data_IF_398644483841
#
_entry.id   IF_398644483841
#
_cell.length_a   1.000
_cell.length_b   1.000
_cell.length_c   1.000
_cell.angle_alpha   90.00
_cell.angle_beta   90.00
_cell.angle_gamma   90.00
#
_symmetry.space_group_name_H-M   'P 1'
#
loop_
_entity.id
_entity.type
_entity.pdbx_description
1 polymer ?
#
# COMPACT_ATOMS: atom_id res chain seq x y z
N UNK A 1 30.66 -58.68 10.18
CA UNK A 1 29.68 -58.12 10.46
C UNK A 1 29.23 -57.23 11.81
N UNK A 2 29.37 -56.30 11.65
CA UNK A 2 29.16 -55.12 10.52
C UNK A 2 29.11 -53.89 11.40
N UNK A 3 29.77 -53.05 11.17
CA UNK A 3 30.03 -51.72 12.06
C UNK A 3 29.75 -50.27 11.43
N UNK A 4 28.33 -50.34 11.79
CA UNK A 4 27.58 -49.08 11.61
C UNK A 4 28.30 -48.31 11.51
N UNK A 5 28.48 -47.08 10.30
CA UNK A 5 28.76 -45.98 10.13
C UNK A 5 27.73 -45.31 10.69
N UNK A 6 27.70 -43.58 11.29
CA UNK A 6 26.76 -43.12 11.44
C UNK A 6 27.48 -41.61 10.50
N UNK A 7 26.85 -41.22 9.72
CA UNK A 7 27.30 -39.81 9.37
C UNK A 7 27.84 -38.68 10.19
N UNK A 8 28.53 -38.11 10.17
CA UNK A 8 28.73 -37.07 11.26
C UNK A 8 28.01 -35.65 10.60
N UNK A 9 27.34 -34.98 11.52
CA UNK A 9 26.33 -34.22 10.72
C UNK A 9 27.97 -32.87 10.97
N UNK A 10 28.38 -32.71 9.67
CA UNK A 10 29.49 -31.35 9.59
C UNK A 10 28.62 -29.95 9.92
N UNK A 11 28.96 -29.71 11.18
CA UNK A 11 29.52 -28.32 12.05
C UNK A 11 29.87 -27.46 10.28
N UNK A 12 29.20 -26.17 10.03
CA UNK A 12 29.78 -25.34 9.07
C UNK A 12 31.28 -25.07 10.00
N UNK A 13 32.32 -25.34 8.69
CA UNK A 13 34.03 -24.70 9.15
C UNK A 13 33.96 -23.21 9.32
N UNK A 14 34.96 -23.17 10.46
CA UNK A 14 35.29 -22.06 10.72
C UNK A 14 35.45 -20.88 9.71
N UNK A 15 36.06 -21.43 8.86
CA UNK A 15 36.52 -20.65 8.24
C UNK A 15 35.44 -20.33 7.10
N UNK A 16 34.57 -20.76 6.58
CA UNK A 16 32.97 -20.35 5.95
C UNK A 16 32.25 -19.46 6.44
N UNK A 17 32.18 -19.52 7.99
CA UNK A 17 31.78 -18.52 8.38
C UNK A 17 32.25 -16.96 8.84
N UNK A 18 33.94 -16.96 8.64
CA UNK A 18 35.00 -15.76 8.97
C UNK A 18 34.26 -15.09 7.56
N UNK A 19 34.48 -15.85 6.46
CA UNK A 19 34.06 -15.55 5.22
C UNK A 19 32.81 -14.48 5.01
N UNK A 20 31.59 -15.29 5.34
CA UNK A 20 30.45 -14.84 5.41
C UNK A 20 30.17 -13.26 6.08
N UNK A 21 30.82 -13.42 7.69
CA UNK A 21 30.84 -12.08 8.54
C UNK A 21 31.57 -11.07 7.51
N UNK A 22 32.57 -11.39 6.90
CA UNK A 22 33.45 -10.78 5.97
C UNK A 22 32.44 -10.11 4.67
N UNK A 23 32.06 -10.67 4.49
CA UNK A 23 30.78 -10.10 3.31
C UNK A 23 29.61 -9.38 3.56
N UNK A 24 29.20 -9.50 5.08
CA UNK A 24 27.76 -9.30 5.54
C UNK A 24 28.25 -7.76 6.15
N UNK A 25 30.00 -7.62 6.97
CA UNK A 25 30.66 -6.49 7.51
C UNK A 25 31.05 -5.64 6.10
N UNK A 26 31.37 -6.29 4.89
CA UNK A 26 31.56 -4.98 3.44
C UNK A 26 29.88 -5.10 3.24
N UNK A 27 28.89 -5.34 2.67
CA UNK A 27 27.59 -5.13 2.67
C UNK A 27 27.29 -3.94 3.61
N UNK A 28 26.88 -3.91 4.90
CA UNK A 28 26.58 -3.35 6.36
C UNK A 28 27.49 -2.17 5.86
N UNK A 29 29.24 -2.18 6.19
CA UNK A 29 29.97 -0.75 5.87
C UNK A 29 29.42 -0.21 4.19
N UNK A 30 29.31 -0.90 3.26
CA UNK A 30 28.58 -0.06 2.13
C UNK A 30 27.10 0.88 2.53
N UNK A 31 26.30 0.15 3.04
CA UNK A 31 25.03 0.62 3.32
C UNK A 31 25.11 1.81 4.73
N UNK A 32 25.94 1.50 4.96
CA UNK A 32 26.28 2.89 6.48
C UNK A 32 27.27 4.22 5.63
N UNK A 33 28.38 3.69 4.49
CA UNK A 33 28.71 5.01 4.01
C UNK A 33 28.19 5.56 2.72
N UNK A 34 27.29 5.16 2.34
CA UNK A 34 26.09 5.65 1.49
C UNK A 34 25.05 6.70 2.23
N UNK A 35 24.96 6.25 3.41
CA UNK A 35 24.11 7.22 4.65
C UNK A 35 24.96 9.15 4.23
N UNK A 36 26.53 8.66 4.61
CA UNK A 36 26.92 10.24 4.61
C UNK A 36 27.80 10.95 3.53
N UNK A 37 27.39 10.40 2.51
CA UNK A 37 27.55 11.00 1.18
C UNK A 37 26.24 11.84 0.40
N UNK A 38 26.05 12.71 1.00
CA UNK A 38 24.99 14.13 0.41
C UNK A 38 25.13 13.98 -0.85
N UNK A 39 24.58 13.32 -2.00
CA UNK A 39 24.44 13.38 -3.16
C UNK A 39 24.04 14.73 -3.63
N UNK A 40 24.92 15.35 -4.42
CA UNK A 40 24.63 16.36 -5.05
C UNK A 40 23.65 16.17 -6.40
N UNK A 41 23.02 17.14 -6.49
CA UNK A 41 21.53 17.21 -7.43
C UNK A 41 22.66 17.52 -8.79
N UNK A 42 22.32 15.93 -9.52
CA UNK A 42 23.19 16.13 -10.90
C UNK A 42 21.56 16.55 -11.54
N UNK A 43 21.99 17.43 -12.44
CA UNK A 43 21.39 17.58 -13.25
C UNK A 43 20.49 17.36 -14.42
N UNK A 44 20.96 16.10 -14.78
CA UNK A 44 21.12 15.52 -16.36
C UNK A 44 19.89 14.19 -16.19
N UNK A 45 19.27 14.20 -16.61
CA UNK A 45 17.88 13.48 -16.82
C UNK A 45 18.09 11.95 -16.35
N UNK A 46 19.33 11.41 -16.16
CA UNK A 46 19.36 9.95 -16.01
C UNK A 46 18.63 10.04 -14.34
N UNK A 47 18.00 9.23 -13.87
CA UNK A 47 17.60 8.75 -12.09
C UNK A 47 19.20 7.51 -11.99
N UNK A 48 19.72 7.93 -10.56
CA UNK A 48 20.82 7.18 -10.67
C UNK A 48 20.33 6.01 -9.81
N UNK A 49 20.80 4.76 -10.67
CA UNK A 49 20.08 4.00 -10.19
C UNK A 49 20.58 3.88 -8.53
N UNK A 50 19.41 3.77 -7.90
CA UNK A 50 19.86 3.50 -6.33
C UNK A 50 20.82 2.53 -6.11
N UNK A 51 21.91 2.42 -5.29
CA UNK A 51 22.76 1.42 -4.58
C UNK A 51 21.91 0.56 -3.88
N UNK A 52 21.70 -0.30 -4.13
CA UNK A 52 21.35 -1.93 -3.58
C UNK A 52 22.10 -1.82 -2.23
N UNK A 53 21.39 -1.47 -1.24
CA UNK A 53 21.79 -1.61 -0.15
C UNK A 53 20.85 -1.93 1.32
N UNK A 54 21.21 -2.33 2.36
CA UNK A 54 20.30 -2.85 3.12
C UNK A 54 19.03 -1.80 3.98
N UNK A 55 19.49 -0.48 3.82
CA UNK A 55 18.36 0.95 3.59
C UNK A 55 17.66 0.73 2.52
N UNK A 56 17.84 0.86 1.40
CA UNK A 56 17.33 0.91 0.01
C UNK A 56 15.93 -0.34 0.29
N UNK A 57 16.43 -1.50 0.66
CA UNK A 57 15.62 -2.76 0.74
C UNK A 57 14.85 -2.55 1.70
N UNK A 58 15.10 -1.94 2.85
CA UNK A 58 13.82 -1.44 3.93
C UNK A 58 12.87 -0.66 3.11
N UNK A 59 13.81 0.73 2.55
CA UNK A 59 12.09 1.21 1.87
C UNK A 59 11.17 0.79 0.87
N UNK A 60 11.49 -0.48 0.41
CA UNK A 60 10.50 -1.19 -0.15
C UNK A 60 9.72 -2.06 0.54
N UNK A 61 10.40 -2.85 1.42
CA UNK A 61 9.68 -3.95 2.31
C UNK A 61 8.58 -3.03 3.18
N UNK A 62 8.42 -2.26 3.44
CA UNK A 62 7.40 -1.23 4.16
C UNK A 62 6.06 -1.41 3.97
N UNK A 63 5.94 -1.31 2.39
CA UNK A 63 4.93 -1.29 1.62
C UNK A 63 4.26 -2.69 1.26
N UNK A 64 5.22 -4.16 1.64
CA UNK A 64 4.76 -5.34 1.03
C UNK A 64 4.97 -6.09 2.22
N UNK A 65 5.65 -5.40 3.32
CA UNK A 65 5.65 -6.29 4.75
C UNK A 65 4.65 -6.14 5.63
N UNK A 66 4.51 -4.58 5.73
CA UNK A 66 3.88 -3.71 6.63
C UNK A 66 4.72 -3.09 7.30
N UNK A 67 4.40 -1.93 8.21
CA UNK A 67 4.94 -0.77 8.95
C UNK A 67 4.92 -1.67 10.33
N UNK A 68 4.33 -2.88 10.84
CA UNK A 68 4.16 -3.04 12.36
C UNK A 68 5.18 -4.10 13.23
N UNK A 69 5.62 -5.26 12.05
CA UNK A 69 6.25 -5.91 12.22
C UNK A 69 7.84 -5.50 12.28
N UNK A 70 8.39 -5.60 13.48
CA UNK A 70 10.04 -5.13 13.36
C UNK A 70 11.32 -6.26 12.78
N UNK A 71 11.85 -5.74 12.00
CA UNK A 71 12.57 -6.45 10.71
C UNK A 71 13.31 -7.88 12.11
N UNK A 72 13.79 -7.04 12.55
CA UNK A 72 14.64 -8.25 13.88
C UNK A 72 13.73 -9.10 14.36
N UNK A 73 12.67 -9.06 13.80
CA UNK A 73 11.23 -9.62 14.73
C UNK A 73 11.48 -11.08 13.45
N UNK A 74 10.91 -10.52 12.60
CA UNK A 74 10.92 -11.61 11.27
C UNK A 74 11.68 -12.36 11.08
N UNK A 75 13.33 -12.09 11.36
CA UNK A 75 14.68 -12.71 11.00
C UNK A 75 14.38 -13.64 12.15
N UNK A 76 14.73 -13.30 13.49
CA UNK A 76 14.50 -14.35 14.85
C UNK A 76 13.05 -15.08 13.95
N UNK A 77 12.21 -15.44 14.33
CA UNK A 77 11.45 -16.55 13.77
C UNK A 77 12.01 -17.22 12.24
N UNK A 78 12.24 -16.68 11.12
CA UNK A 78 12.53 -17.17 10.42
C UNK A 78 13.85 -18.18 10.00
N UNK A 79 15.16 -17.74 11.42
CA UNK A 79 16.12 -18.54 11.96
C UNK A 79 15.72 -19.28 12.17
N UNK A 80 14.79 -19.29 13.66
CA UNK A 80 14.08 -20.13 14.89
C UNK A 80 13.19 -21.16 13.71
N UNK A 81 12.60 -20.79 12.70
CA UNK A 81 12.03 -21.85 12.02
C UNK A 81 13.20 -22.63 10.90
N UNK A 82 14.10 -22.36 10.39
CA UNK A 82 15.01 -22.52 9.59
C UNK A 82 15.96 -23.62 9.85
N UNK A 83 16.15 -23.21 11.52
CA UNK A 83 16.75 -24.13 12.07
C UNK A 83 15.91 -25.10 13.53
N UNK A 84 14.85 -25.63 12.61
CA UNK A 84 13.79 -26.13 13.60
C UNK A 84 13.93 -27.52 12.95
N UNK A 85 14.42 -28.81 14.50
CA UNK A 85 14.01 -30.12 13.97
C UNK A 85 13.25 -30.63 13.39
N UNK A 86 12.83 -31.22 12.46
CA UNK A 86 11.27 -30.92 11.29
C UNK A 86 10.62 -32.41 12.58
N UNK A 87 11.53 -33.49 13.57
CA UNK A 87 10.90 -34.86 14.23
C UNK A 87 10.48 -33.82 15.72
N UNK A 88 10.36 -32.74 15.66
CA UNK A 88 9.57 -31.68 17.11
C UNK A 88 8.09 -31.43 16.68
N UNK A 89 7.55 -31.96 17.38
CA UNK A 89 6.54 -31.47 17.19
C UNK A 89 5.91 -29.85 17.37
N UNK A 90 5.10 -29.22 16.69
CA UNK A 90 4.76 -27.73 17.08
C UNK A 90 4.18 -27.27 18.13
N UNK A 91 4.79 -25.78 18.74
CA UNK A 91 4.42 -25.83 19.82
C UNK A 91 2.46 -25.54 19.56
N UNK A 92 1.91 -26.15 20.45
CA UNK A 92 0.33 -25.68 20.62
C UNK A 92 0.60 -24.03 20.55
N UNK A 93 -0.33 -23.89 19.65
CA UNK A 93 0.14 -21.99 19.57
C UNK A 93 -1.69 -21.88 20.08
N UNK A 94 -2.22 -20.83 20.41
CA UNK A 94 -3.33 -20.60 20.26
C UNK A 94 -3.71 -19.72 18.82
N UNK A 95 -4.92 -19.60 19.00
CA UNK A 95 -5.65 -18.67 17.29
C UNK A 95 -4.87 -17.38 17.25
N UNK A 96 -4.71 -16.76 17.92
CA UNK A 96 -3.51 -15.39 17.90
C UNK A 96 -1.94 -15.51 17.23
N UNK A 97 -1.73 -16.82 18.27
CA UNK A 97 0.16 -17.24 18.10
C UNK A 97 0.37 -17.71 16.51
N UNK A 98 -0.81 -18.48 16.07
CA UNK A 98 -0.92 -19.36 14.96
C UNK A 98 -1.19 -17.84 13.34
N UNK A 99 -2.33 -16.91 13.75
CA UNK A 99 -2.02 -15.81 13.03
C UNK A 99 -0.37 -15.06 13.05
N UNK A 100 -0.24 -14.87 14.08
CA UNK A 100 1.22 -14.28 14.36
C UNK A 100 1.95 -15.00 13.83
N UNK A 101 2.03 -16.43 13.71
CA UNK A 101 3.10 -17.17 13.13
C UNK A 101 2.59 -16.80 10.82
N UNK A 102 1.89 -17.30 10.89
CA UNK A 102 1.42 -17.06 9.17
C UNK A 102 1.98 -15.66 8.85
N UNK A 103 1.81 -14.36 9.57
CA UNK A 103 2.13 -13.12 9.46
C UNK A 103 3.47 -13.18 9.36
N UNK A 104 4.32 -13.65 10.02
CA UNK A 104 5.79 -13.45 10.24
C UNK A 104 6.27 -14.46 9.32
N UNK A 105 5.78 -15.60 8.72
CA UNK A 105 6.50 -16.57 7.99
C UNK A 105 6.26 -15.97 6.36
N UNK A 106 4.68 -15.19 6.14
CA UNK A 106 4.74 -14.15 4.94
C UNK A 106 5.87 -13.13 4.72
N UNK A 107 6.42 -12.77 6.09
CA UNK A 107 7.45 -11.31 6.05
C UNK A 107 8.58 -11.79 5.84
N UNK A 108 8.81 -13.10 6.35
CA UNK A 108 10.26 -13.99 6.14
C UNK A 108 10.08 -14.28 4.17
N UNK A 109 9.42 -14.57 4.24
CA UNK A 109 9.37 -15.08 2.66
C UNK A 109 9.74 -13.85 1.87
N UNK A 110 8.79 -12.64 1.88
CA UNK A 110 9.36 -11.38 1.13
C UNK A 110 10.31 -10.91 1.26
N UNK A 111 11.04 -10.83 2.70
CA UNK A 111 12.14 -10.57 2.60
C UNK A 111 13.89 -11.33 1.86
N UNK A 112 13.08 -12.94 2.31
CA UNK A 112 14.38 -13.49 1.65
C UNK A 112 14.37 -13.74 0.36
N UNK A 113 13.14 -13.17 -0.78
CA UNK A 113 13.31 -13.07 -1.58
C UNK A 113 13.63 -11.58 -2.55
N UNK A 114 13.08 -10.55 -1.41
CA UNK A 114 13.90 -9.13 -1.89
C UNK A 114 15.39 -8.92 -1.80
N UNK A 115 15.59 -9.64 -0.76
CA UNK A 115 17.33 -9.26 -0.67
C UNK A 115 18.07 -10.11 -0.26
N UNK A 116 18.67 -10.46 -1.88
CA UNK A 116 19.72 -11.75 -2.00
C UNK A 116 20.72 -11.66 -0.98
N UNK A 117 20.62 -13.47 -0.56
CA UNK A 117 21.45 -14.71 0.24
C UNK A 117 21.16 -13.68 1.44
N UNK A 118 19.39 -13.07 1.80
CA UNK A 118 19.22 -12.85 3.37
C UNK A 118 18.97 -13.84 4.32
N UNK A 119 18.66 -14.87 3.60
CA UNK A 119 18.27 -16.18 4.57
C UNK A 119 19.51 -16.59 5.01
N UNK A 120 20.41 -17.30 4.07
CA UNK A 120 21.97 -17.78 4.39
C UNK A 120 22.51 -17.03 5.27
N UNK A 121 22.67 -15.38 5.07
CA UNK A 121 23.36 -14.89 5.71
C UNK A 121 23.00 -14.67 6.77
N UNK A 122 21.60 -14.78 7.52
CA UNK A 122 21.23 -14.58 9.01
C UNK A 122 21.28 -16.14 9.40
N UNK A 123 21.12 -17.31 8.73
CA UNK A 123 21.24 -18.23 9.74
C UNK A 123 22.92 -18.25 9.62
N UNK A 124 23.83 -18.19 9.04
CA UNK A 124 24.94 -18.41 9.21
C UNK A 124 25.64 -17.26 9.95
N UNK A 125 24.80 -15.75 10.90
CA UNK A 125 24.79 -15.02 11.50
C UNK A 125 24.68 -15.74 13.29
N UNK A 126 23.64 -17.06 12.85
CA UNK A 126 23.36 -17.29 14.07
C UNK A 126 24.38 -17.17 15.15
N UNK A 127 25.50 -17.68 15.27
CA UNK A 127 26.61 -16.90 16.50
C UNK A 127 26.73 -15.96 16.57
N UNK A 128 26.38 -15.24 15.70
CA UNK A 128 26.81 -13.55 15.39
C UNK A 128 25.80 -12.72 15.79
N UNK A 129 25.33 -12.61 16.80
CA UNK A 129 23.87 -11.83 17.26
C UNK A 129 23.86 -10.72 17.00
N UNK A 130 25.10 -9.58 17.29
CA UNK A 130 25.51 -8.67 17.09
C UNK A 130 24.95 -8.03 16.07
N UNK A 131 26.07 -8.52 14.79
CA UNK A 131 26.19 -8.35 13.23
C UNK A 131 24.55 -8.45 13.18
N UNK A 132 23.68 -9.58 12.98
CA UNK A 132 22.75 -9.86 12.89
C UNK A 132 21.93 -8.38 13.18
N UNK A 133 21.54 -7.65 14.17
CA UNK A 133 21.00 -7.09 14.86
C UNK A 133 21.23 -5.76 14.27
N UNK A 134 22.24 -5.25 13.58
CA UNK A 134 23.53 -4.28 13.15
C UNK A 134 22.09 -4.30 11.43
N UNK A 135 22.25 -5.64 11.27
CA UNK A 135 22.18 -5.75 9.36
C UNK A 135 20.43 -5.06 9.33
N UNK A 136 19.42 -6.15 10.97
CA UNK A 136 17.99 -5.64 11.02
C UNK A 136 17.54 -4.02 10.92
N UNK A 137 18.38 -4.00 11.89
CA UNK A 137 18.49 -1.87 12.41
C UNK A 137 18.46 -1.44 11.29
N UNK A 138 19.76 -1.49 9.98
CA UNK A 138 19.63 -0.82 8.84
C UNK A 138 18.52 -0.84 7.77
N UNK A 139 18.06 -2.38 7.79
CA UNK A 139 16.99 -2.64 6.97
C UNK A 139 15.53 -1.53 7.77
N UNK A 140 15.46 -1.57 8.90
CA UNK A 140 14.33 -1.31 9.56
C UNK A 140 14.17 0.50 9.45
N UNK A 141 15.33 1.28 9.29
CA UNK A 141 16.15 2.56 9.12
C UNK A 141 15.24 3.06 8.05
N UNK A 142 15.51 1.75 6.62
CA UNK A 142 14.56 1.90 5.57
C UNK A 142 13.20 1.57 5.45
N UNK A 143 12.83 1.06 6.03
CA UNK A 143 11.22 0.85 6.68
C UNK A 143 10.72 2.31 7.09
N UNK A 144 11.36 2.98 8.14
CA UNK A 144 11.25 3.95 8.72
C UNK A 144 10.74 5.15 7.72
N UNK A 145 11.89 5.22 7.27
CA UNK A 145 12.32 6.20 6.05
C UNK A 145 11.27 5.97 5.58
N UNK A 146 11.20 5.38 4.60
CA UNK A 146 9.88 5.20 3.63
C UNK A 146 8.68 5.74 3.91
N UNK A 147 8.32 5.36 4.95
CA UNK A 147 6.76 5.36 5.76
C UNK A 147 7.07 6.82 6.30
N UNK A 148 7.76 7.48 6.59
CA UNK A 148 7.77 9.05 7.03
C UNK A 148 7.83 9.72 5.44
N UNK A 149 8.27 9.64 4.33
CA UNK A 149 8.21 10.49 3.32
C UNK A 149 6.78 9.64 2.87
N UNK A 150 6.26 8.72 2.51
CA UNK A 150 4.82 8.10 1.91
C UNK A 150 3.96 9.16 2.98
N UNK A 151 4.13 9.03 4.15
CA UNK A 151 2.82 10.30 4.86
C UNK A 151 3.47 11.39 4.90
N UNK A 152 4.84 12.02 4.32
CA UNK A 152 4.67 13.47 4.37
C UNK A 152 4.00 13.88 3.06
N UNK A 153 4.35 13.51 1.94
CA UNK A 153 4.07 13.56 0.64
C UNK A 153 2.04 13.43 0.29
N UNK A 154 1.79 12.50 1.48
CA UNK A 154 0.20 12.44 1.27
C UNK A 154 -0.77 13.18 2.11
N UNK A 155 0.34 13.78 2.70
CA UNK A 155 -0.64 14.32 4.62
C UNK A 155 -1.30 16.11 3.23
N UNK A 156 -0.04 16.62 2.37
CA UNK A 156 -0.82 17.98 1.79
C UNK A 156 -1.49 17.27 1.09
N UNK A 157 -1.64 16.24 0.01
CA UNK A 157 -2.53 15.69 -0.78
C UNK A 157 -3.75 15.75 -0.76
N UNK A 158 -3.76 14.94 0.56
CA UNK A 158 -4.98 14.01 1.20
C UNK A 158 -6.45 14.86 1.25
N UNK A 159 -6.14 16.57 1.14
CA UNK A 159 -6.96 17.32 2.10
C UNK A 159 -7.41 17.55 0.73
N UNK A 160 -6.25 17.93 -0.59
CA UNK A 160 -6.59 18.12 -1.63
C UNK A 160 -7.66 17.55 -2.96
N UNK A 161 -7.02 16.11 -2.28
CA UNK A 161 -8.15 15.05 -2.86
C UNK A 161 -9.73 14.61 -2.82
N UNK A 162 -9.98 15.29 -1.17
CA UNK A 162 -10.87 15.61 -0.33
C UNK A 162 -11.56 16.58 -0.84
N UNK A 163 -11.32 17.83 -1.33
CA UNK A 163 -11.91 18.84 -1.92
C UNK A 163 -12.59 18.50 -3.01
N UNK A 164 -11.73 17.78 -3.95
CA UNK A 164 -11.99 17.53 -5.41
C UNK A 164 -12.86 16.38 -5.22
N UNK A 165 -13.15 15.38 -4.24
CA UNK A 165 -14.53 14.32 -4.36
C UNK A 165 -15.55 14.93 -4.06
N UNK A 166 -15.37 16.03 -3.60
CA UNK A 166 -16.66 16.58 -2.89
C UNK A 166 -17.74 17.36 -4.03
N UNK A 167 -18.98 17.65 -3.49
CA UNK A 167 -20.11 17.71 -4.74
C UNK A 167 -19.13 19.27 -4.96
N UNK A 168 -19.37 19.25 -6.97
CA UNK A 168 -18.84 20.77 -7.28
C UNK A 168 -19.72 21.47 -6.89
N UNK A 169 -21.44 21.35 -6.95
CA UNK A 169 -22.43 22.31 -6.32
C UNK A 169 -22.59 22.71 -4.89
N UNK A 170 -21.61 21.93 -4.24
CA UNK A 170 -21.91 22.52 -2.53
C UNK A 170 -20.66 23.24 -2.33
N UNK A 171 -20.56 24.47 -2.25
CA UNK A 171 -19.17 25.22 -1.93
C UNK A 171 -19.25 25.21 -0.49
N UNK A 172 -17.82 24.16 -0.03
CA UNK A 172 -17.10 24.30 0.84
C UNK A 172 -16.66 25.75 1.70
N UNK A 173 -17.09 26.06 2.69
CA UNK A 173 -16.49 27.75 3.01
C UNK A 173 -14.85 27.29 3.38
N UNK A 174 -14.39 28.56 2.85
CA UNK A 174 -13.10 28.45 3.18
C UNK A 174 -12.44 27.68 4.90
N UNK A 175 -13.25 28.64 5.77
CA UNK A 175 -12.91 28.48 7.00
C UNK A 175 -12.92 26.97 7.61
N UNK A 176 -13.51 26.62 6.93
CA UNK A 176 -13.80 24.74 7.05
C UNK A 176 -12.81 23.70 6.15
N UNK A 177 -12.10 24.35 5.57
CA UNK A 177 -10.82 24.06 4.93
C UNK A 177 -9.69 23.70 5.67
N UNK A 178 -9.26 21.85 6.04
CA UNK A 178 -7.81 21.97 7.21
C UNK A 178 -7.14 22.88 6.34
N UNK A 179 -6.01 23.35 7.38
CA UNK A 179 -4.48 23.24 6.73
C UNK A 179 -3.62 22.29 6.36
N UNK A 180 -3.62 22.40 5.03
CA UNK A 180 -3.03 21.00 4.25
C UNK A 180 -1.60 21.03 4.98
N UNK A 181 -0.82 21.75 5.78
CA UNK A 181 0.30 21.80 6.28
C UNK A 181 0.60 21.26 7.70
N UNK A 182 -0.75 21.35 8.47
CA UNK A 182 -0.61 20.95 9.92
C UNK A 182 -1.88 19.90 9.79
N UNK A 183 -1.74 18.99 10.50
CA UNK A 183 -2.74 18.04 11.07
C UNK A 183 -3.25 18.29 12.27
N UNK A 184 -2.96 19.34 13.24
CA UNK A 184 -4.23 19.84 14.24
C UNK A 184 -5.57 20.02 14.44
N UNK A 185 -5.79 20.70 12.87
CA UNK A 185 -7.38 20.94 12.80
C UNK A 185 -7.87 19.69 11.68
N UNK A 186 -7.71 18.38 11.94
CA UNK A 186 -7.66 17.13 10.97
C UNK A 186 -8.29 16.89 12.04
N UNK A 187 -9.04 15.32 11.31
CA UNK A 187 -9.71 14.14 12.18
C UNK A 187 -10.86 14.60 12.94
N UNK A 188 -11.36 14.10 13.60
CA UNK A 188 -12.58 14.50 14.43
C UNK A 188 -12.81 15.66 14.95
N UNK A 189 -11.49 16.78 14.59
CA UNK A 189 -11.48 18.15 15.09
C UNK A 189 -12.01 19.11 13.73
N UNK A 190 -12.55 18.78 12.85
CA UNK A 190 -13.24 19.24 11.59
C UNK A 190 -14.16 17.98 10.80
N UNK A 191 -15.13 18.52 10.33
CA UNK A 191 -16.18 17.87 9.77
C UNK A 191 -16.25 17.32 8.55
N UNK A 192 -15.19 17.90 7.40
CA UNK A 192 -14.76 17.32 6.55
C UNK A 192 -14.38 15.99 6.75
N UNK A 193 -13.06 16.31 7.34
CA UNK A 193 -11.53 15.08 7.46
C UNK A 193 -12.83 14.04 8.62
N UNK A 194 -13.53 14.70 9.93
CA UNK A 194 -14.41 13.57 10.48
C UNK A 194 -15.40 12.78 9.72
N UNK A 195 -16.31 13.47 8.86
CA UNK A 195 -16.93 12.71 7.68
C UNK A 195 -16.62 11.13 7.37
N UNK A 196 -15.40 11.89 6.61
CA UNK A 196 -14.70 11.07 6.11
C UNK A 196 -13.91 9.39 6.68
N UNK A 197 -13.25 9.92 8.03
CA UNK A 197 -12.96 8.57 9.29
C UNK A 197 -13.74 8.09 9.89
N UNK A 198 -15.39 8.54 10.12
CA UNK A 198 -15.72 7.76 11.21
C UNK A 198 -16.41 6.59 10.82
N UNK A 199 -16.92 5.38 11.36
CA UNK A 199 -17.23 4.27 10.74
C UNK A 199 -18.78 4.85 10.10
N UNK A 200 -18.64 3.79 8.85
CA UNK A 200 -19.51 3.94 8.09
C UNK A 200 -21.11 3.91 9.10
N UNK A 201 -21.29 3.08 9.52
CA UNK A 201 -21.92 2.96 10.63
C UNK A 201 -22.70 4.22 11.12
N UNK A 202 -22.27 4.66 11.46
CA UNK A 202 -22.41 5.78 12.76
C UNK A 202 -22.84 7.34 11.51
N UNK A 203 -24.48 7.53 11.74
CA UNK A 203 -24.61 8.88 11.09
C UNK A 203 -23.22 10.19 10.68
N UNK A 204 -23.21 10.60 9.51
CA UNK A 204 -22.37 12.06 9.30
C UNK A 204 -23.19 13.17 10.27
N UNK A 205 -22.90 13.26 11.82
CA UNK A 205 -23.35 14.40 12.67
C UNK A 205 -22.47 14.71 13.39
N UNK A 206 -22.30 16.31 13.66
CA UNK A 206 -21.66 16.75 14.70
C UNK A 206 -21.79 16.32 15.77
N UNK A 207 -22.75 15.71 16.43
CA UNK A 207 -22.93 15.20 17.56
C UNK A 207 -21.80 13.06 17.59
N UNK A 208 -22.26 13.08 16.84
CA UNK A 208 -21.19 11.49 16.47
C UNK A 208 -19.79 12.27 16.54
N UNK A 209 -19.42 12.99 16.07
CA UNK A 209 -18.14 13.73 15.73
C UNK A 209 -17.42 13.86 17.28
N UNK A 210 -18.13 14.30 18.09
CA UNK A 210 -18.16 15.01 19.46
C UNK A 210 -17.60 13.81 20.56
N UNK A 211 -18.80 12.42 20.21
CA UNK A 211 -18.55 11.79 21.21
C UNK A 211 -17.49 10.49 20.78
N UNK A 212 -17.24 10.91 19.72
CA UNK A 212 -16.50 9.91 19.07
C UNK A 212 -14.73 10.50 19.67
N UNK A 213 -14.72 12.05 19.96
CA UNK A 213 -13.47 13.07 19.86
C UNK A 213 -13.74 12.73 22.05
N UNK A 214 -14.63 12.58 22.29
CA UNK A 214 -14.86 12.68 23.62
C UNK A 214 -14.27 11.16 24.22
N UNK A 215 -13.90 10.30 23.06
CA UNK A 215 -14.10 8.88 23.53
C UNK A 215 -14.94 7.71 23.83
N UNK A 216 -15.95 8.03 23.97
CA UNK A 216 -17.16 7.27 23.75
C UNK A 216 -17.31 6.27 23.62
N UNK A 217 -17.28 5.43 24.86
CA UNK A 217 -17.21 3.61 23.94
C UNK A 217 -18.13 3.36 23.28
N UNK A 218 -19.47 3.80 22.95
CA UNK A 218 -20.26 3.38 22.62
C UNK A 218 -20.36 3.90 20.86
N UNK A 219 -19.19 4.68 20.55
CA UNK A 219 -19.00 5.20 19.58
C UNK A 219 -17.06 5.18 18.99
N UNK A 220 -17.20 4.05 19.74
CA UNK A 220 -15.68 3.64 19.04
C UNK A 220 -15.45 3.65 17.63
N UNK A 221 -14.18 4.06 16.99
CA UNK A 221 -13.85 3.78 16.24
C UNK A 221 -12.86 2.32 15.44
N UNK A 222 -12.28 1.44 17.08
CA UNK A 222 -11.69 0.19 17.07
C UNK A 222 -12.35 -0.69 16.45
N UNK A 223 -12.22 -2.00 15.15
CA UNK A 223 -12.68 -2.59 14.64
C UNK A 223 -13.71 -2.24 13.86
N UNK A 224 -14.02 -0.84 13.55
CA UNK A 224 -15.20 -0.49 12.52
C UNK A 224 -14.43 0.15 11.28
N UNK A 225 -15.06 0.42 10.21
CA UNK A 225 -14.76 0.21 8.65
C UNK A 225 -15.03 1.72 8.51
N UNK A 226 -14.06 2.61 8.11
CA UNK A 226 -14.06 4.05 8.32
C UNK A 226 -15.31 4.15 6.65
N UNK A 227 -15.31 5.44 6.30
CA UNK A 227 -16.35 5.80 5.85
C UNK A 227 -15.78 6.17 4.12
N UNK A 228 -14.47 6.48 4.15
CA UNK A 228 -13.51 7.17 3.16
C UNK A 228 -13.37 5.65 2.43
N UNK A 229 -13.60 4.17 2.65
CA UNK A 229 -13.64 2.90 1.82
C UNK A 229 -14.21 2.85 1.17
N UNK A 230 -15.60 3.69 1.40
CA UNK A 230 -16.64 3.07 0.25
C UNK A 230 -17.01 4.77 -0.80
N UNK A 231 -17.78 4.41 -1.91
CA UNK A 231 -18.35 5.00 -2.48
C UNK A 231 -18.97 6.56 -1.57
N UNK A 232 -19.00 7.63 -2.00
CA UNK A 232 -19.34 8.49 -1.05
C UNK A 232 -20.78 8.80 -1.03
N UNK A 233 -21.81 8.59 -1.87
CA UNK A 233 -23.47 8.37 -2.17
C UNK A 233 -23.70 6.51 -1.29
N UNK A 234 -22.53 5.80 -1.32
CA UNK A 234 -22.65 4.77 -0.51
C UNK A 234 -23.91 5.12 0.98
N UNK A 235 -24.68 4.11 0.77
CA UNK A 235 -26.00 3.70 2.26
C UNK A 235 -25.27 2.76 3.02
N UNK A 236 -24.53 2.72 3.98
CA UNK A 236 -24.34 1.63 5.07
C UNK A 236 -25.85 0.56 4.55
N UNK A 237 -25.48 -0.96 4.88
CA UNK A 237 -26.30 -1.98 5.18
C UNK A 237 -25.91 -2.81 5.90
N UNK A 238 -26.57 -2.97 7.09
CA UNK A 238 -26.25 -3.57 8.22
C UNK A 238 -26.27 -5.20 7.46
N UNK A 239 -26.87 -5.70 7.33
CA UNK A 239 -26.55 -6.95 6.21
C UNK A 239 -25.51 -7.41 5.50
N UNK A 240 -25.10 -5.89 5.21
CA UNK A 240 -24.22 -6.22 3.60
C UNK A 240 -22.85 -5.31 3.87
N UNK A 241 -22.16 -5.30 5.04
CA UNK A 241 -21.27 -4.52 4.93
C UNK A 241 -19.74 -4.40 4.41
N UNK A 242 -20.11 -5.37 3.35
CA UNK A 242 -18.87 -5.71 2.37
C UNK A 242 -18.93 -4.62 0.78
N UNK A 243 -20.41 -4.63 0.46
CA UNK A 243 -21.05 -4.12 -0.39
C UNK A 243 -20.22 -2.88 -0.79
N UNK A 244 -19.80 -2.78 -1.78
CA UNK A 244 -18.48 -2.00 -2.38
C UNK A 244 -17.51 -1.20 -1.33
N UNK A 245 -17.04 -2.22 0.21
CA UNK A 245 -15.77 -1.69 0.28
C UNK A 245 -14.64 -1.58 0.05
N UNK A 246 -13.94 -0.72 -0.08
CA UNK A 246 -12.20 -0.20 -0.85
C UNK A 246 -12.92 0.51 -2.02
N UNK A 247 -13.95 0.81 -2.52
CA UNK A 247 -14.34 1.33 -4.21
C UNK A 247 -14.61 2.65 -3.90
N UNK A 248 -14.05 3.15 -2.88
CA UNK A 248 -13.46 4.86 -1.96
C UNK A 248 -12.87 5.22 -2.98
N UNK A 249 -12.96 6.81 -3.79
CA UNK A 249 -11.49 7.10 -4.68
C UNK A 249 -10.26 7.86 -3.83
N UNK A 250 -10.75 7.73 -2.57
CA UNK A 250 -9.21 8.25 -2.09
C UNK A 250 -8.33 6.90 -1.77
N UNK A 251 -8.66 6.03 -1.38
CA UNK A 251 -7.74 4.79 -1.60
C UNK A 251 -6.97 4.71 -2.59
N UNK A 252 -7.72 4.46 -4.02
CA UNK A 252 -7.18 4.86 -5.22
C UNK A 252 -5.98 5.75 -5.47
N UNK A 253 -6.45 6.99 -5.08
CA UNK A 253 -5.79 8.06 -5.46
C UNK A 253 -4.49 8.21 -4.32
N UNK A 254 -4.52 7.26 -2.92
CA UNK A 254 -3.32 7.33 -2.17
C UNK A 254 -2.53 5.94 -2.83
N UNK A 255 -3.18 5.09 -3.28
CA UNK A 255 -2.45 4.21 -4.12
C UNK A 255 -1.34 4.94 -5.06
N UNK A 256 -2.06 5.53 -5.89
CA UNK A 256 -1.68 6.10 -7.08
C UNK A 256 -0.23 7.04 -6.90
N UNK A 257 -0.83 7.90 -5.70
CA UNK A 257 0.65 8.66 -5.14
C UNK A 257 2.04 7.26 -4.29
N UNK A 258 1.44 7.08 -3.95
CA UNK A 258 2.51 5.61 -3.32
C UNK A 258 3.20 5.20 -4.35
N UNK A 259 2.88 4.68 -5.28
CA UNK A 259 3.13 3.23 -6.36
C UNK A 259 3.79 4.41 -7.35
N UNK A 260 3.17 5.35 -8.16
CA UNK A 260 3.18 5.99 -9.39
C UNK A 260 3.95 7.61 -9.06
N UNK A 261 3.43 8.09 -7.55
CA UNK A 261 3.86 9.03 -7.45
C UNK A 261 2.67 10.72 -7.51
N UNK A 262 2.96 11.77 -6.67
CA UNK A 262 2.06 12.99 -6.50
C UNK A 262 1.49 13.40 -7.74
N UNK A 263 1.80 12.96 -8.82
CA UNK A 263 1.05 13.77 -10.25
C UNK A 263 0.27 12.78 -10.48
N UNK A 264 0.28 11.48 -10.53
CA UNK A 264 -0.76 10.62 -10.91
C UNK A 264 -1.79 10.54 -10.11
N UNK A 265 -2.25 10.81 -8.72
CA UNK A 265 -3.33 10.84 -7.89
C UNK A 265 -4.63 10.85 -8.60
N UNK A 266 -5.00 11.51 -9.45
CA UNK A 266 -6.18 12.07 -9.99
C UNK A 266 -6.07 11.77 -11.06
N UNK A 267 -5.09 11.51 -12.17
CA UNK A 267 -5.30 11.18 -13.58
C UNK A 267 -6.02 10.09 -14.02
N UNK A 268 -5.62 9.43 -14.55
CA UNK A 268 -6.43 8.47 -15.82
C UNK A 268 -5.57 7.16 -15.12
N UNK A 269 -6.68 5.99 -15.19
CA UNK A 269 -5.64 4.82 -15.04
C UNK A 269 -3.97 4.41 -15.32
N UNK A 270 -3.42 3.83 -14.77
CA UNK A 270 -1.47 3.76 -15.66
C UNK A 270 -0.94 4.87 -15.96
N UNK A 271 -1.14 6.17 -15.70
CA UNK A 271 -1.00 7.16 -15.88
C UNK A 271 0.06 7.32 -14.62
N UNK A 272 1.70 7.65 -15.98
CA UNK A 272 2.61 8.14 -14.96
C UNK A 272 3.69 8.75 -15.90
N UNK A 273 4.61 10.17 -15.31
CA UNK A 273 4.87 11.33 -15.81
C UNK A 273 6.13 11.73 -14.71
N UNK A 274 7.32 11.51 -15.44
CA UNK A 274 8.49 12.18 -14.89
C UNK A 274 9.51 11.29 -14.39
N UNK A 275 10.04 11.07 -13.16
CA UNK A 275 10.78 10.46 -12.37
C UNK A 275 10.49 8.75 -12.13
N UNK A 276 10.55 7.71 -12.20
CA UNK A 276 10.51 6.34 -11.77
C UNK A 276 9.80 6.53 -10.64
N UNK A 277 8.75 5.88 -10.32
CA UNK A 277 7.43 5.85 -9.08
C UNK A 277 8.04 4.68 -8.43
N UNK A 278 7.38 5.05 -7.30
CA UNK A 278 8.04 3.59 -6.23
C UNK A 278 7.99 2.32 -6.94
N UNK A 279 6.57 1.95 -7.59
CA UNK A 279 6.84 0.84 -8.56
C UNK A 279 7.50 0.43 -8.94
N UNK A 280 7.67 1.26 -10.32
CA UNK A 280 8.75 1.22 -10.68
C UNK A 280 10.57 0.73 -10.82
N UNK A 281 10.90 1.29 -9.49
CA UNK A 281 12.39 1.27 -8.78
C UNK A 281 12.66 0.02 -8.11
N UNK A 282 11.34 -0.04 -7.38
CA UNK A 282 10.98 -2.07 -6.23
C UNK A 282 10.83 -3.00 -7.63
N UNK A 283 10.59 -2.59 -8.80
CA UNK A 283 9.99 -3.77 -10.06
C UNK A 283 9.32 -4.38 -9.84
N UNK A 284 7.97 -3.79 -9.40
CA UNK A 284 6.69 -3.82 -8.70
C UNK A 284 5.72 -3.55 -9.61
N UNK A 285 5.17 -4.54 -10.71
CA UNK A 285 4.00 -4.84 -11.64
C UNK A 285 2.43 -4.88 -10.93
N UNK A 286 2.46 -5.33 -9.66
CA UNK A 286 0.82 -5.53 -9.20
C UNK A 286 1.20 -5.18 -7.08
N UNK A 287 0.18 -5.04 -6.97
CA UNK A 287 -0.23 -4.63 -5.68
C UNK A 287 -0.89 -5.98 -4.95
N UNK A 288 -0.74 -6.43 -3.51
CA UNK A 288 -1.33 -7.36 -3.16
C UNK A 288 -1.93 -7.17 -1.75
N UNK A 289 -2.89 -8.02 -1.01
CA UNK A 289 -3.22 -7.47 0.07
C UNK A 289 -2.99 -6.64 0.94
N UNK A 290 -1.66 -6.91 1.59
CA UNK A 290 -0.77 -5.62 2.37
C UNK A 290 -0.20 -4.47 1.49
N UNK A 291 -0.26 -4.52 0.25
CA UNK A 291 -0.14 -3.15 -0.29
C UNK A 291 -1.35 -2.55 -0.04
N UNK A 292 -2.89 -2.84 -0.45
CA UNK A 292 -3.59 -1.99 -0.42
C UNK A 292 -4.27 -1.34 0.89
N UNK A 293 -3.13 -2.77 1.93
CA UNK A 293 -3.98 -2.29 3.75
C UNK A 293 -2.80 -1.15 4.11
N UNK A 294 -1.52 -1.45 3.66
CA UNK A 294 -0.70 0.01 3.69
C UNK A 294 -1.12 1.07 3.32
N UNK A 295 -1.60 1.40 2.06
CA UNK A 295 -2.08 2.38 1.84
C UNK A 295 -3.22 3.03 2.45
N UNK A 296 -4.44 2.25 2.39
CA UNK A 296 -5.53 2.75 3.33
C UNK A 296 -5.59 3.13 4.96
N UNK A 297 -3.94 2.63 5.79
CA UNK A 297 -3.35 3.15 7.04
C UNK A 297 -2.66 4.63 6.69
N UNK A 298 -1.89 4.11 6.22
CA UNK A 298 -1.60 5.57 5.17
C UNK A 298 -2.42 6.92 4.88
N UNK A 299 -2.83 6.35 4.16
CA UNK A 299 -4.31 7.72 3.88
C UNK A 299 -4.95 7.95 5.30
N UNK A 300 -5.41 6.96 6.25
CA UNK A 300 -6.12 7.15 7.30
C UNK A 300 -5.35 7.95 8.08
N UNK A 301 -3.94 8.29 8.66
CA UNK A 301 -2.94 8.97 8.74
C UNK A 301 -2.66 10.12 8.37
N UNK A 302 -2.84 10.11 7.09
CA UNK A 302 -2.92 11.50 7.12
C UNK A 302 -4.04 12.10 6.86
N UNK A 303 -5.37 11.79 6.87
CA UNK A 303 -6.48 12.58 7.39
C UNK A 303 -6.60 12.86 8.79
N UNK A 304 -6.19 11.64 10.00
CA UNK A 304 -5.88 11.88 11.30
C UNK A 304 -5.16 13.20 11.41
N UNK A 305 -5.59 13.86 12.83
CA UNK A 305 -5.06 14.91 13.81
C UNK A 305 -3.74 15.07 14.46
N UNK A 306 -2.85 13.54 13.83
CA UNK A 306 -1.68 12.97 15.00
C UNK A 306 -0.95 13.74 14.42
N UNK A 307 -0.08 14.40 14.95
CA UNK A 307 0.91 15.13 14.20
C UNK A 307 2.36 14.07 14.28
N UNK A 308 2.12 12.90 14.83
CA UNK A 308 3.66 12.06 14.57
C UNK A 308 2.91 10.44 14.50
N UNK A 309 3.47 9.26 13.96
CA UNK A 309 2.97 8.46 13.99
C UNK A 309 2.76 7.93 15.43
N UNK A 310 1.75 6.92 15.67
CA UNK A 310 1.60 6.20 16.85
C UNK A 310 1.14 4.66 16.77
N UNK A 311 1.01 3.80 17.79
CA UNK A 311 0.14 2.95 17.59
C UNK A 311 -1.42 2.85 17.56
N UNK A 312 -1.57 4.08 18.01
CA UNK A 312 -2.89 4.49 18.36
C UNK A 312 -3.60 5.85 18.20
N UNK A 313 -4.83 6.33 17.30
CA UNK A 313 -5.37 7.31 17.51
C UNK A 313 -6.24 7.33 18.58
N UNK A 314 -6.39 7.87 19.68
CA UNK A 314 -7.41 7.23 20.85
C UNK A 314 -8.31 5.81 20.46
N UNK A 315 -9.29 5.79 20.51
CA UNK A 315 -9.35 4.67 20.20
C UNK A 315 -9.19 3.75 19.03
N UNK A 316 -8.51 4.28 17.79
CA UNK A 316 -8.09 3.43 16.94
C UNK A 316 -7.25 3.27 16.79
N UNK A 317 -6.93 1.72 16.49
CA UNK A 317 -5.64 0.87 16.55
C UNK A 317 -5.45 1.02 14.94
N UNK A 318 -4.30 1.41 14.53
CA UNK A 318 -3.77 0.90 13.23
C UNK A 318 -2.88 0.09 12.36
N UNK A 319 -2.80 -1.12 13.74
CA UNK A 319 -2.22 -2.11 13.38
C UNK A 319 -3.26 -3.43 13.40
N UNK A 320 -4.67 -3.38 13.99
CA UNK A 320 -5.83 -3.84 14.04
C UNK A 320 -6.45 -3.52 12.83
N UNK A 321 -6.43 -2.23 12.42
CA UNK A 321 -6.88 -1.34 10.70
C UNK A 321 -6.50 -2.02 9.54
N UNK A 322 -4.60 -2.27 9.59
CA UNK A 322 -3.94 -2.55 9.03
C UNK A 322 -4.40 -4.60 8.58
N UNK A 323 -4.26 -4.96 9.73
CA UNK A 323 -4.27 -6.18 9.99
C UNK A 323 -5.81 -6.33 9.05
N UNK A 324 -6.94 -5.92 9.97
CA UNK A 324 -8.67 -6.39 9.46
C UNK A 324 -8.34 -6.04 7.65
N UNK A 325 -7.57 -5.26 6.95
CA UNK A 325 -7.91 -4.55 5.51
C UNK A 325 -6.89 -5.82 5.12
N UNK A 326 -5.53 -5.89 5.52
CA UNK A 326 -5.26 -7.23 4.72
C UNK A 326 -5.89 -9.02 5.18
N UNK A 327 -6.53 -9.17 5.71
CA UNK A 327 -6.98 -10.25 6.13
C UNK A 327 -8.62 -10.30 5.16
N UNK A 328 -9.12 -9.55 5.14
CA UNK A 328 -10.21 -9.24 3.99
C UNK A 328 -10.04 -10.26 2.53
N UNK A 329 -8.76 -10.58 2.23
CA UNK A 329 -7.94 -11.52 0.73
C UNK A 329 -7.48 -12.29 1.53
N UNK A 330 -7.49 -13.45 2.86
CA UNK A 330 -6.66 -14.34 3.12
C UNK A 330 -7.53 -15.46 2.42
N UNK A 331 -8.34 -15.63 2.08
CA UNK A 331 -9.04 -16.57 1.93
C UNK A 331 -9.61 -16.56 0.39
N UNK A 332 -8.48 -15.65 -0.44
CA UNK A 332 -8.70 -15.57 -1.78
C UNK A 332 -10.38 -14.91 -2.49
N UNK A 333 -11.33 -14.02 -1.77
CA UNK A 333 -12.35 -13.34 -1.33
C UNK A 333 -11.40 -12.17 -2.36
N UNK A 334 -12.31 -10.95 -2.49
CA UNK A 334 -12.23 -9.89 -2.48
C UNK A 334 -11.14 -9.77 -4.02
N UNK A 335 -10.35 -10.62 -4.97
CA UNK A 335 -9.32 -10.59 -5.85
C UNK A 335 -10.31 -9.30 -6.94
N UNK A 336 -11.06 -9.19 -6.99
CA UNK A 336 -11.70 -8.03 -7.78
C UNK A 336 -11.13 -6.62 -7.54
N UNK A 337 -11.52 -6.61 -6.20
CA UNK A 337 -10.65 -4.99 -5.46
C UNK A 337 -9.44 -5.10 -5.44
N UNK A 338 -8.16 -6.10 -5.88
CA UNK A 338 -7.37 -6.07 -5.94
C UNK A 338 -6.90 -5.59 -7.37
N UNK A 339 -7.64 -6.22 -8.40
CA UNK A 339 -7.24 -6.19 -9.55
C UNK A 339 -8.10 -4.50 -9.95
N UNK A 340 -9.02 -3.86 -8.88
CA UNK A 340 -9.13 -3.06 -9.61
C UNK A 340 -7.93 -1.26 -8.91
N UNK A 341 -7.65 -2.25 -7.56
CA UNK A 341 -6.18 -0.72 -7.16
C UNK A 341 -4.96 -1.52 -8.71
N UNK A 342 -4.94 -2.43 -8.84
CA UNK A 342 -3.92 -2.44 -9.80
C UNK A 342 -4.41 -2.03 -11.72
N UNK A 343 -5.57 -2.40 -11.98
CA UNK A 343 -6.06 -1.61 -12.89
C UNK A 343 -5.43 0.21 -12.73
N UNK A 344 -6.26 0.87 -11.64
CA UNK A 344 -6.00 1.89 -11.85
C UNK A 344 -4.50 2.71 -11.60
N UNK A 345 -3.52 1.92 -10.39
CA UNK A 345 -2.22 2.04 -10.28
C UNK A 345 -1.35 1.71 -11.64
N UNK A 346 -1.16 0.86 -11.95
CA UNK A 346 -0.69 0.00 -13.38
C UNK A 346 -1.51 -0.22 -14.95
N UNK A 347 -2.47 0.40 -15.08
CA UNK A 347 -3.93 0.25 -15.94
C UNK A 347 -3.49 -1.08 -16.62
N UNK A 348 -3.57 -2.14 -15.83
CA UNK A 348 -3.77 -3.74 -15.86
C UNK A 348 -4.90 -3.95 -16.82
N UNK A 349 -5.53 -4.34 -17.81
CA UNK A 349 -6.48 -4.52 -18.31
C UNK A 349 -7.38 -5.42 -17.29
N UNK A 350 -8.62 -4.56 -16.42
CA UNK A 350 -9.29 -5.02 -15.49
C UNK A 350 -10.01 -5.88 -16.12
N UNK A 351 -10.31 -7.18 -15.39
CA UNK A 351 -10.78 -8.76 -15.62
C UNK A 351 -12.68 -8.28 -15.65
N UNK A 352 -13.01 -7.12 -14.87
CA UNK A 352 -14.27 -6.28 -14.72
C UNK A 352 -14.61 -5.90 -16.13
N UNK A 353 -13.72 -5.44 -16.63
CA UNK A 353 -14.16 -4.68 -18.15
C UNK A 353 -14.17 -5.89 -19.22
N UNK A 354 -13.87 -6.76 -19.09
CA UNK A 354 -14.00 -8.02 -19.81
C UNK A 354 -15.40 -8.55 -19.43
N UNK A 355 -16.47 -7.88 -18.70
CA UNK A 355 -17.88 -7.68 -18.79
C UNK A 355 -18.52 -6.14 -18.56
N UNK A 356 -17.17 -5.98 -20.46
CA UNK A 356 -18.51 -4.55 -21.38
C UNK A 356 -19.39 -6.10 -21.87
N UNK A 357 -20.56 -5.55 -22.27
CA UNK A 357 -21.72 -6.17 -23.02
C UNK A 357 -20.54 -6.60 -24.25
N UNK A 358 -20.43 -7.74 -24.75
CA UNK A 358 -20.04 -7.81 -26.16
C UNK A 358 -21.13 -7.24 -27.18
N UNK A 359 -20.71 -6.44 -27.94
CA UNK A 359 -21.53 -5.53 -28.73
C UNK A 359 -22.90 -4.55 -27.83
N UNK A 360 -22.28 -3.51 -27.51
CA UNK A 360 -22.92 -2.08 -28.19
C UNK A 360 -22.44 -1.80 -28.87
N UNK A 361 -22.94 -1.86 -30.46
CA UNK A 361 -22.50 -1.07 -31.74
C UNK A 361 -21.75 0.41 -30.96
N UNK A 362 -20.46 0.38 -31.82
CA UNK A 362 -19.75 1.66 -30.92
C UNK A 362 -20.38 2.66 -31.48
N UNK A 363 -20.50 3.13 -30.59
CA UNK A 363 -21.15 4.87 -30.30
C UNK A 363 -20.55 5.81 -31.75
N UNK A 364 -21.08 5.90 -32.91
CA UNK A 364 -20.54 6.72 -33.73
C UNK A 364 -20.04 7.44 -33.77
N UNK A 365 -18.28 7.85 -34.15
CA UNK A 365 -17.39 8.94 -33.75
C UNK A 365 -18.36 10.28 -34.18
N UNK A 366 -17.97 11.31 -33.69
CA UNK A 366 -18.89 12.40 -33.89
C UNK A 366 -18.43 12.82 -35.38
N UNK A 367 -17.19 12.11 -36.08
CA UNK A 367 -16.80 12.63 -37.38
C UNK A 367 -17.75 11.23 -38.33
N UNK A 368 -17.81 10.76 -37.69
CA UNK A 368 -18.94 9.55 -38.44
C UNK A 368 -20.50 10.16 -38.34
N UNK A 369 -21.00 10.80 -37.67
CA UNK A 369 -22.09 11.49 -37.84
C UNK A 369 -21.94 12.69 -38.68
N UNK A 370 -21.01 13.30 -38.90
CA UNK A 370 -20.93 14.45 -39.97
C UNK A 370 -20.65 13.57 -41.15
N UNK A 371 -19.90 12.79 -41.69
CA UNK A 371 -19.78 12.52 -42.94
C UNK A 371 -21.09 12.00 -42.99
N UNK A 372 -21.88 11.29 -42.73
CA UNK A 372 -23.43 10.85 -42.74
C UNK A 372 -24.20 11.92 -43.57
N UNK A 373 -24.52 12.98 -42.46
CA UNK A 373 -25.04 14.28 -42.99
C UNK A 373 -23.79 14.93 -44.14
N UNK A 374 -23.46 14.89 -44.48
CA UNK A 374 -22.22 15.58 -45.81
C UNK A 374 -22.91 14.61 -46.69
N UNK A 375 -22.75 13.26 -46.50
CA UNK A 375 -23.35 12.56 -47.13
C UNK A 375 -25.02 12.85 -48.00
N UNK A 376 -25.81 12.90 -46.83
CA UNK A 376 -27.18 12.94 -47.11
C UNK A 376 -27.37 14.56 -47.76
N UNK A 377 -26.22 15.31 -47.22
CA UNK A 377 -27.12 16.96 -47.98
C UNK A 377 -26.69 16.69 -49.15
N UNK A 378 -25.31 16.36 -49.85
CA UNK A 378 -24.60 15.72 -50.90
C UNK A 378 -25.82 15.29 -51.98
N UNK A 379 -26.35 13.63 -51.47
CA UNK A 379 -27.55 13.14 -51.95
C UNK A 379 -28.75 14.13 -52.36
N UNK A 380 -29.23 14.71 -51.64
CA UNK A 380 -30.21 15.99 -51.61
C UNK A 380 -30.06 16.83 -52.59
N UNK A 381 -28.86 17.10 -52.78
CA UNK A 381 -28.33 18.31 -54.01
C UNK A 381 -28.45 18.02 -55.26
N UNK A 382 -27.94 16.27 -55.35
CA UNK A 382 -28.36 15.74 -56.59
C UNK A 382 -29.63 15.32 -57.13
N UNK A 383 -30.39 15.68 -56.47
CA UNK A 383 -32.02 15.16 -56.66
C UNK A 383 -33.03 16.51 -56.96
N UNK A 384 -32.31 17.54 -57.13
CA UNK A 384 -33.18 18.50 -57.92
C UNK A 384 -33.99 17.90 -58.49
N UNK A 385 -35.43 19.43 -58.43
CA UNK A 385 -36.65 18.53 -59.24
C UNK A 385 -36.48 18.40 -60.60
N UNK A 386 -36.67 16.93 -61.36
CA UNK A 386 -36.51 16.88 -62.62
C UNK A 386 -38.12 17.67 -63.00
N UNK A 387 -38.00 18.51 -63.80
CA UNK A 387 -39.27 19.33 -63.96
C UNK A 387 -40.06 18.06 -64.76
N UNK A 388 -41.19 18.03 -64.30
CA UNK A 388 -42.80 17.37 -65.08
C UNK A 388 -43.60 18.73 -65.68
N UNK A 389 -43.94 18.97 -67.21
CA UNK A 389 -44.57 18.69 -67.89
C UNK A 389 -44.98 20.69 -67.97
#
# INVERSE_FOLDING_TARGET
MSSSDVPSSDAPDASENNAVTQSVMQKLTHSLLTKTTKKRKNTDGDDPQEEETYKSYGRHLVRTCGPFERIHVIAEHGVREALRDEDKEPPHHNTKEQQLHKRLEKSWSIITETIPGFREDMIQLGGNRRLRKKVCQEIQAGVDAARGDDTSKMKTAAIDWLMKIQDPSVPIPSADIPDRHKKAGRGFNNALTAEVLRPMEYPALDETYEKIKAGDKLFSTNGKIPAFLYPKDHIYNEHDIEDKVLEGPLPIAAAKQIYQGPSAALQAPGYHRGRAGNAARNGQDALGARDVAYVCTQLYCSLSSLSNWAANDGNFSYEDFYWAIADLFEDGEGQDIIDNFNYHVFGTPSLSSAAQPADLPAALSGFDLVAAQRAAKRARLATGPSSAS
#
